data_IF_742795699752
#
_entry.id   IF_742795699752
#
_cell.length_a   1.000
_cell.length_b   1.000
_cell.length_c   1.000
_cell.angle_alpha   90.00
_cell.angle_beta   90.00
_cell.angle_gamma   90.00
#
_symmetry.space_group_name_H-M   'P 1'
#
loop_
_entity.id
_entity.type
_entity.pdbx_description
1 polymer ?
#
# COMPACT_ATOMS: atom_id res chain seq x y z
N UNK A 1 -16.83 3.83 53.05
CA UNK A 1 -17.15 2.58 53.15
C UNK A 1 -17.57 2.00 52.01
N UNK A 2 -17.37 2.81 50.68
CA UNK A 2 -18.44 2.61 49.36
C UNK A 2 -17.01 1.79 48.99
N UNK A 3 -15.63 1.79 48.64
CA UNK A 3 -14.56 0.98 48.32
C UNK A 3 -14.64 -0.65 48.38
N UNK A 4 -15.18 -0.81 49.72
CA UNK A 4 -14.69 -2.13 50.15
C UNK A 4 -16.05 -3.53 49.11
N UNK A 5 -16.92 -2.57 49.53
CA UNK A 5 -18.31 -2.94 48.50
C UNK A 5 -18.30 -3.72 47.39
N UNK A 6 -17.58 -2.83 46.71
CA UNK A 6 -16.82 -2.57 45.19
C UNK A 6 -15.74 -3.47 44.74
N UNK A 7 -14.95 -3.94 45.98
CA UNK A 7 -13.72 -4.94 45.73
C UNK A 7 -14.27 -5.65 45.98
N UNK A 8 -15.46 -6.38 46.81
CA UNK A 8 -16.02 -7.27 47.16
C UNK A 8 -16.70 -8.14 45.73
N UNK A 9 -17.60 -7.11 45.30
CA UNK A 9 -18.56 -7.82 44.25
C UNK A 9 -17.76 -7.57 42.96
N UNK A 10 -16.36 -7.14 42.61
CA UNK A 10 -15.36 -7.69 41.71
C UNK A 10 -14.87 -8.69 41.46
N UNK A 11 -14.29 -9.50 43.22
CA UNK A 11 -14.10 -10.50 43.23
C UNK A 11 -14.94 -11.23 43.20
N UNK A 12 -15.99 -11.41 43.51
CA UNK A 12 -16.91 -12.74 43.13
C UNK A 12 -17.02 -12.85 41.53
N UNK A 13 -17.72 -11.70 41.05
CA UNK A 13 -17.66 -12.09 39.70
C UNK A 13 -16.68 -12.42 39.12
N UNK A 14 -15.06 -12.34 39.22
CA UNK A 14 -13.86 -12.61 39.00
C UNK A 14 -13.95 -14.27 39.10
N UNK A 15 -14.16 -14.78 40.42
CA UNK A 15 -14.48 -16.33 40.94
C UNK A 15 -15.30 -16.77 40.07
N UNK A 16 -16.50 -16.53 39.75
CA UNK A 16 -17.56 -16.79 38.66
C UNK A 16 -17.41 -17.40 37.71
N UNK A 17 -16.62 -16.07 37.15
CA UNK A 17 -16.07 -15.73 35.39
C UNK A 17 -14.72 -17.38 35.29
N UNK A 18 -14.12 -17.34 36.44
CA UNK A 18 -13.23 -17.99 36.49
C UNK A 18 -13.61 -19.63 36.89
N UNK A 19 -14.31 -20.11 37.59
CA UNK A 19 -15.47 -21.36 37.51
C UNK A 19 -15.62 -21.75 36.19
N UNK A 20 -16.58 -20.75 35.70
CA UNK A 20 -17.52 -20.84 34.46
C UNK A 20 -16.25 -21.19 33.33
N UNK A 21 -14.93 -20.70 33.28
CA UNK A 21 -13.97 -21.08 31.90
C UNK A 21 -13.65 -22.11 32.50
N UNK A 22 -13.60 -23.19 34.34
CA UNK A 22 -12.64 -24.43 34.58
C UNK A 22 -13.74 -25.32 33.86
N UNK A 23 -15.42 -25.41 33.58
CA UNK A 23 -16.51 -26.25 33.42
C UNK A 23 -16.42 -26.31 31.79
N UNK A 24 -16.03 -25.66 31.42
CA UNK A 24 -15.45 -25.65 29.57
C UNK A 24 -14.56 -26.62 29.36
N UNK A 25 -15.36 -27.84 28.22
CA UNK A 25 -13.76 -28.75 27.84
C UNK A 25 -13.49 -28.36 26.79
N UNK A 26 -11.82 -28.44 26.70
CA UNK A 26 -10.84 -28.17 25.69
C UNK A 26 -11.50 -28.68 24.37
N UNK A 27 -12.24 -29.67 24.31
CA UNK A 27 -12.44 -30.06 22.80
C UNK A 27 -14.18 -28.88 22.56
N UNK A 28 -14.38 -28.21 23.03
CA UNK A 28 -15.50 -27.44 23.06
C UNK A 28 -14.81 -26.26 22.13
N UNK A 29 -13.43 -25.99 23.11
CA UNK A 29 -12.91 -24.81 22.62
C UNK A 29 -12.64 -25.06 21.13
N UNK A 30 -11.84 -25.40 20.89
CA UNK A 30 -11.38 -26.11 19.32
C UNK A 30 -12.91 -26.45 18.44
N UNK A 31 -14.04 -27.03 18.94
CA UNK A 31 -15.03 -26.76 17.93
C UNK A 31 -15.57 -25.47 17.83
N UNK A 32 -15.59 -24.48 18.78
CA UNK A 32 -16.15 -23.25 18.62
C UNK A 32 -14.94 -21.88 18.01
N UNK A 33 -13.55 -22.97 17.80
CA UNK A 33 -12.43 -21.97 16.92
C UNK A 33 -12.82 -21.92 15.65
N UNK A 34 -13.35 -23.62 14.98
CA UNK A 34 -13.41 -23.35 13.61
C UNK A 34 -14.09 -22.52 12.79
N UNK A 35 -14.87 -22.20 13.43
CA UNK A 35 -16.09 -21.30 12.43
C UNK A 35 -15.91 -20.02 12.47
N UNK A 36 -15.03 -19.64 13.95
CA UNK A 36 -14.55 -18.33 14.08
C UNK A 36 -13.42 -17.63 13.58
N UNK A 37 -12.78 -19.07 13.05
CA UNK A 37 -11.56 -18.90 12.02
C UNK A 37 -12.39 -18.40 10.76
N UNK A 38 -12.80 -19.40 10.71
CA UNK A 38 -13.89 -19.15 9.30
C UNK A 38 -14.09 -17.81 8.87
N UNK A 39 -14.44 -17.20 9.73
CA UNK A 39 -15.62 -15.68 9.62
C UNK A 39 -14.68 -15.09 9.90
N UNK A 40 -13.60 -14.91 10.91
CA UNK A 40 -11.90 -13.87 10.60
C UNK A 40 -11.79 -13.68 9.25
N UNK A 41 -11.28 -14.81 9.06
CA UNK A 41 -10.71 -14.81 7.18
C UNK A 41 -11.89 -14.36 6.61
N UNK A 42 -12.83 -14.26 6.35
CA UNK A 42 -13.69 -13.86 5.46
C UNK A 42 -13.99 -12.20 5.93
N UNK A 43 -14.12 -11.78 7.00
CA UNK A 43 -13.76 -10.52 7.35
C UNK A 43 -12.55 -9.74 7.33
N UNK A 44 -11.46 -10.85 7.11
CA UNK A 44 -10.43 -10.06 6.88
C UNK A 44 -10.11 -9.84 4.96
N UNK A 45 -10.58 -11.06 4.64
CA UNK A 45 -11.41 -10.48 2.97
C UNK A 45 -11.82 -9.82 2.85
N UNK A 46 -13.26 -9.19 3.54
CA UNK A 46 -13.76 -8.24 2.80
C UNK A 46 -13.00 -6.83 3.21
N UNK A 47 -12.41 -6.58 4.22
CA UNK A 47 -11.69 -5.37 4.30
C UNK A 47 -10.50 -5.28 3.47
N UNK A 48 -9.99 -6.47 2.98
CA UNK A 48 -8.74 -6.58 2.29
C UNK A 48 -9.67 -6.04 0.24
N UNK A 49 -10.35 -6.98 0.22
CA UNK A 49 -10.87 -6.32 -1.20
C UNK A 49 -11.61 -5.23 -1.21
N UNK A 50 -12.00 -4.85 0.18
CA UNK A 50 -12.43 -3.23 0.05
C UNK A 50 -11.31 -2.03 -0.10
N UNK A 51 -10.20 -2.61 0.17
CA UNK A 51 -8.94 -1.54 0.13
C UNK A 51 -8.85 -1.72 -1.25
N UNK A 52 -8.54 -3.11 -1.86
CA UNK A 52 -8.05 -2.90 -2.96
C UNK A 52 -9.45 -2.07 -4.41
N UNK A 53 -10.36 -2.45 -3.78
CA UNK A 53 -11.50 -1.51 -4.52
C UNK A 53 -11.14 -0.12 -4.55
N UNK A 54 -11.18 0.75 -3.44
CA UNK A 54 -10.45 1.82 -2.93
C UNK A 54 -9.39 2.00 -3.58
N UNK A 55 -7.90 1.73 -3.82
CA UNK A 55 -6.98 1.40 -4.67
C UNK A 55 -7.05 1.90 -6.44
N UNK A 56 -8.20 0.74 -6.66
CA UNK A 56 -8.49 1.48 -8.09
C UNK A 56 -9.44 2.67 -8.45
N UNK A 57 -10.08 3.04 -7.25
CA UNK A 57 -10.46 4.05 -7.56
C UNK A 57 -9.45 5.05 -7.09
N UNK A 58 -8.50 4.88 -6.37
CA UNK A 58 -7.56 6.22 -6.27
C UNK A 58 -6.82 6.63 -7.83
N UNK A 59 -6.70 4.79 -8.72
CA UNK A 59 -5.91 4.25 -9.74
C UNK A 59 -6.80 5.70 -10.87
N UNK A 60 -8.13 4.95 -11.39
CA UNK A 60 -8.99 5.77 -12.23
C UNK A 60 -9.13 7.45 -11.90
N UNK A 61 -9.00 7.98 -10.95
CA UNK A 61 -8.79 9.09 -10.34
C UNK A 61 -7.95 9.81 -11.40
N UNK A 62 -6.57 8.51 -11.30
CA UNK A 62 -5.34 9.40 -11.55
C UNK A 62 -5.28 9.07 -12.98
N UNK A 63 -5.83 8.50 -13.89
CA UNK A 63 -6.46 8.46 -14.92
C UNK A 63 -7.02 9.58 -15.90
N UNK A 64 -7.84 10.06 -15.04
CA UNK A 64 -8.24 11.76 -14.97
C UNK A 64 -9.28 11.64 -16.40
N UNK A 65 -9.38 10.80 -16.75
CA UNK A 65 -10.83 10.32 -17.79
C UNK A 65 -12.61 10.33 -17.21
N UNK A 66 -13.13 10.87 -18.23
CA UNK A 66 -14.95 10.80 -17.73
C UNK A 66 -15.21 9.40 -17.81
N UNK A 67 -16.52 9.17 -17.44
CA UNK A 67 -17.38 7.56 -18.16
C UNK A 67 -17.42 8.05 -19.62
N UNK A 68 -16.96 8.99 -20.54
CA UNK A 68 -17.50 9.19 -21.79
C UNK A 68 -15.79 8.91 -22.52
N UNK A 69 -15.29 8.76 -21.58
CA UNK A 69 -13.43 8.50 -21.99
C UNK A 69 -12.98 9.93 -22.43
N UNK A 70 -13.69 11.15 -22.59
CA UNK A 70 -13.18 12.29 -22.16
C UNK A 70 -11.94 12.80 -21.17
N UNK A 71 -10.67 13.49 -21.35
CA UNK A 71 -10.20 14.04 -20.89
C UNK A 71 -10.71 15.19 -19.52
N UNK A 72 -10.38 15.02 -18.68
CA UNK A 72 -10.92 15.79 -17.57
C UNK A 72 -9.96 17.10 -17.27
N UNK A 73 -10.62 18.04 -16.77
CA UNK A 73 -9.98 19.32 -16.69
C UNK A 73 -8.97 18.92 -15.33
N UNK A 74 -7.81 19.46 -15.47
CA UNK A 74 -6.66 18.93 -14.24
C UNK A 74 -6.98 19.46 -13.19
N UNK A 75 -7.62 20.43 -12.48
CA UNK A 75 -8.40 20.61 -11.12
C UNK A 75 -9.45 19.61 -10.55
N UNK A 76 -10.15 19.26 -11.56
CA UNK A 76 -11.20 17.82 -11.36
C UNK A 76 -10.72 16.96 -10.97
N UNK A 77 -9.43 16.71 -11.55
CA UNK A 77 -8.33 15.07 -11.82
C UNK A 77 -7.71 15.36 -9.97
N UNK A 78 -7.18 16.35 -9.87
CA UNK A 78 -6.80 16.89 -8.40
C UNK A 78 -7.61 16.75 -7.25
N UNK A 79 -8.81 17.01 -7.30
CA UNK A 79 -9.71 16.94 -6.40
C UNK A 79 -10.35 15.65 -5.93
N UNK A 80 -10.55 14.80 -7.47
CA UNK A 80 -11.10 12.93 -7.75
C UNK A 80 -9.84 12.72 -6.75
N UNK A 81 -8.71 13.07 -6.76
CA UNK A 81 -7.12 11.98 -6.59
C UNK A 81 -7.71 11.99 -4.72
N UNK A 82 -7.71 13.34 -4.74
CA UNK A 82 -7.77 14.20 -2.94
C UNK A 82 -8.78 13.19 -2.33
N UNK A 83 -9.60 13.20 -2.66
CA UNK A 83 -11.09 13.12 -2.41
C UNK A 83 -11.04 11.13 -2.33
N UNK A 84 -10.61 10.24 -3.38
CA UNK A 84 -10.40 9.05 -3.59
C UNK A 84 -8.62 8.29 -2.11
N UNK A 85 -7.94 9.39 -2.29
CA UNK A 85 -6.92 9.18 -1.24
C UNK A 85 -7.51 9.61 0.56
N UNK A 86 -8.02 9.87 0.59
CA UNK A 86 -8.88 10.55 1.47
C UNK A 86 -9.80 9.35 2.03
N UNK A 87 -10.30 8.96 0.79
CA UNK A 87 -10.73 7.73 1.48
C UNK A 87 -10.56 6.15 1.59
N UNK A 88 -9.24 5.92 1.05
CA UNK A 88 -8.38 5.30 1.35
C UNK A 88 -7.76 5.36 2.45
N UNK A 89 -7.13 6.57 2.97
CA UNK A 89 -6.38 6.94 4.33
C UNK A 89 -7.32 6.29 5.38
N UNK A 90 -8.85 6.79 5.10
CA UNK A 90 -9.54 6.81 6.09
C UNK A 90 -10.21 5.35 6.65
N UNK A 91 -9.94 4.41 5.70
CA UNK A 91 -10.60 3.39 5.61
C UNK A 91 -9.30 2.45 6.33
N UNK A 92 -8.04 2.92 5.63
CA UNK A 92 -7.01 2.24 6.13
C UNK A 92 -6.54 2.38 7.91
N UNK A 93 -6.71 3.45 8.06
CA UNK A 93 -6.78 3.95 9.17
C UNK A 93 -7.78 3.31 10.38
N UNK A 94 -8.76 2.97 9.93
CA UNK A 94 -10.14 2.25 10.55
C UNK A 94 -10.18 0.98 10.64
N UNK A 95 -9.79 0.53 9.82
CA UNK A 95 -9.64 -0.64 9.58
C UNK A 95 -8.43 -2.15 9.65
N UNK A 96 -7.80 -3.60 10.00
CA UNK A 96 -6.90 -4.26 9.92
C UNK A 96 -6.57 -4.82 8.43
N UNK A 97 -5.80 -4.13 7.80
CA UNK A 97 -5.32 -4.72 6.54
C UNK A 97 -3.77 -5.25 6.58
N UNK A 98 -3.96 -6.72 6.06
CA UNK A 98 -2.55 -7.14 6.11
C UNK A 98 -2.70 -7.42 4.00
N UNK A 99 -1.24 -7.46 3.87
CA UNK A 99 -0.86 -7.16 2.58
C UNK A 99 0.50 -7.78 2.82
N UNK A 100 0.48 -8.43 1.59
CA UNK A 100 1.86 -9.16 1.15
C UNK A 100 3.24 -8.18 0.46
N UNK A 101 3.89 -7.81 0.69
CA UNK A 101 4.91 -6.81 -0.18
C UNK A 101 5.96 -7.48 -0.61
N UNK A 102 6.76 -7.85 -2.27
CA UNK A 102 7.67 -8.23 -1.69
C UNK A 102 8.78 -7.16 -2.53
N UNK A 103 9.56 -7.16 -1.15
CA UNK A 103 11.09 -6.20 -1.14
C UNK A 103 12.10 -6.83 -1.19
N UNK A 104 12.94 -6.58 -2.41
CA UNK A 104 14.10 -7.15 -2.68
C UNK A 104 14.34 -9.03 -3.00
N UNK A 105 13.45 -9.57 -3.45
CA UNK A 105 12.89 -10.91 -3.61
C UNK A 105 12.36 -11.70 -2.55
N UNK A 106 11.98 -11.13 -0.94
CA UNK A 106 11.42 -11.46 -0.17
C UNK A 106 10.43 -10.49 -0.22
N UNK A 107 9.22 -11.63 0.51
CA UNK A 107 7.90 -11.40 0.70
C UNK A 107 7.82 -11.27 1.83
N UNK A 108 7.45 -9.62 2.04
CA UNK A 108 7.50 -9.27 3.43
C UNK A 108 5.68 -9.09 3.65
N UNK A 109 5.41 -9.13 5.20
CA UNK A 109 4.31 -9.03 5.83
C UNK A 109 4.13 -7.67 6.46
N UNK A 110 3.00 -6.66 5.76
CA UNK A 110 2.99 -5.61 6.13
C UNK A 110 1.12 -5.12 6.40
N UNK A 111 0.96 -4.11 7.26
CA UNK A 111 0.00 -3.63 7.58
C UNK A 111 -0.37 -2.11 7.66
N UNK A 112 -1.07 -2.59 6.14
CA UNK A 112 -1.99 -1.34 5.15
C UNK A 112 -1.95 -1.28 3.92
N UNK A 113 -1.59 -0.33 2.90
CA UNK A 113 -2.48 -0.73 1.42
C UNK A 113 -1.49 -1.00 0.70
N UNK A 114 -0.01 -0.57 1.36
CA UNK A 114 1.48 -0.98 0.28
C UNK A 114 1.43 0.43 -0.55
N UNK A 115 2.44 0.60 -1.59
CA UNK A 115 2.82 1.39 -1.75
C UNK A 115 1.36 2.11 -3.00
N UNK A 116 1.46 3.19 -3.53
CA UNK A 116 0.39 3.48 -4.46
C UNK A 116 0.95 4.30 -5.33
N UNK A 117 1.34 4.32 -6.74
CA UNK A 117 1.90 5.17 -7.50
C UNK A 117 1.01 5.85 -8.23
N UNK A 118 0.69 7.25 -8.42
CA UNK A 118 0.12 8.52 -9.43
C UNK A 118 0.76 8.38 -10.55
N UNK A 119 0.65 7.01 -11.47
CA UNK A 119 1.43 7.67 -12.74
C UNK A 119 1.02 8.36 -13.56
N UNK A 120 -0.01 8.20 -14.06
CA UNK A 120 -0.73 9.59 -14.91
C UNK A 120 -0.66 10.87 -14.39
N UNK A 121 -0.57 11.10 -13.04
CA UNK A 121 -0.30 12.70 -12.56
C UNK A 121 1.46 12.93 -12.73
N UNK A 122 2.12 11.87 -12.40
CA UNK A 122 3.62 12.09 -12.49
C UNK A 122 3.58 12.51 -13.60
N UNK A 123 3.19 11.25 -14.82
CA UNK A 123 3.47 11.78 -16.73
C UNK A 123 3.20 13.03 -17.39
N UNK A 124 1.73 13.50 -16.80
CA UNK A 124 1.36 14.51 -16.98
C UNK A 124 2.41 15.44 -16.56
N UNK A 125 2.85 16.13 -15.53
CA UNK A 125 3.49 16.97 -14.94
C UNK A 125 5.17 16.66 -15.78
N UNK A 126 5.90 15.39 -15.20
CA UNK A 126 6.89 15.21 -16.26
C UNK A 126 7.11 15.58 -17.90
N UNK A 127 6.13 15.88 -18.57
CA UNK A 127 5.28 15.93 -19.86
C UNK A 127 5.60 17.59 -19.82
N UNK A 128 4.67 18.31 -18.62
CA UNK A 128 4.87 19.82 -18.64
C UNK A 128 6.44 20.22 -18.74
N UNK A 129 7.12 19.72 -17.49
CA UNK A 129 8.63 19.79 -17.42
C UNK A 129 9.49 19.81 -18.46
N UNK A 130 9.49 19.01 -18.87
CA UNK A 130 10.17 18.52 -20.43
C UNK A 130 10.07 19.96 -21.46
N UNK A 131 8.72 20.13 -21.80
CA UNK A 131 8.22 21.03 -22.91
C UNK A 131 8.40 22.49 -22.10
N UNK A 132 8.55 22.88 -20.80
CA UNK A 132 9.21 24.01 -20.43
C UNK A 132 10.49 24.07 -20.42
N UNK A 133 11.59 23.00 -20.39
CA UNK A 133 13.00 22.75 -20.78
C UNK A 133 13.17 23.29 -21.90
N UNK A 134 12.14 22.20 -23.60
CA UNK A 134 12.27 22.57 -24.69
C UNK A 134 12.42 23.61 -24.95
N UNK A 135 11.39 24.57 -24.08
CA UNK A 135 11.01 26.31 -24.62
C UNK A 135 12.03 27.36 -23.96
N UNK A 136 12.77 26.68 -23.12
CA UNK A 136 13.84 27.46 -22.33
C UNK A 136 15.17 27.16 -23.28
N UNK A 137 15.09 26.26 -24.01
CA UNK A 137 16.47 25.74 -24.34
C UNK A 137 16.02 26.54 -26.06
N UNK A 138 14.61 26.86 -26.41
CA UNK A 138 14.45 27.83 -27.71
C UNK A 138 14.70 29.07 -27.83
N UNK A 139 14.59 30.42 -26.19
CA UNK A 139 14.73 31.18 -26.11
C UNK A 139 16.92 31.65 -25.31
N UNK A 140 17.53 30.39 -25.44
CA UNK A 140 19.12 30.77 -25.58
C UNK A 140 19.54 30.04 -26.72
N UNK A 141 19.58 31.45 -27.53
CA UNK A 141 20.84 30.87 -28.79
C UNK A 141 21.98 31.03 -28.58
N UNK A 142 22.54 30.36 -27.53
CA UNK A 142 24.07 30.56 -27.57
C UNK A 142 24.68 29.16 -27.93
N UNK A 143 25.03 29.21 -29.32
CA UNK A 143 26.07 29.15 -30.53
C UNK A 143 26.30 27.36 -30.19
N UNK A 144 25.55 26.93 -30.32
CA UNK A 144 25.00 25.27 -30.69
C UNK A 144 24.77 24.92 -32.03
N UNK A 145 25.98 25.12 -32.95
CA UNK A 145 25.44 24.56 -34.34
C UNK A 145 24.97 23.28 -34.65
N UNK A 146 24.27 22.54 -33.45
CA UNK A 146 23.93 21.23 -33.58
C UNK A 146 22.16 20.91 -33.18
N UNK A 147 21.69 23.12 -33.00
CA UNK A 147 20.07 22.79 -32.57
C UNK A 147 20.13 22.14 -31.20
N UNK A 148 18.47 21.66 -31.00
CA UNK A 148 17.84 21.50 -30.17
C UNK A 148 18.01 19.47 -30.49
N UNK A 149 19.53 19.07 -29.96
CA UNK A 149 19.47 17.43 -29.93
C UNK A 149 18.64 16.49 -29.02
N UNK A 150 18.05 16.83 -28.65
CA UNK A 150 16.53 16.56 -27.70
C UNK A 150 15.22 16.11 -28.21
N UNK A 151 15.03 17.81 -28.98
CA UNK A 151 14.51 17.92 -29.81
C UNK A 151 14.02 16.98 -31.14
N UNK A 152 15.39 16.62 -31.38
CA UNK A 152 15.69 16.05 -32.78
C UNK A 152 15.96 14.40 -32.31
N UNK A 153 16.22 14.10 -31.08
CA UNK A 153 15.96 12.70 -30.22
C UNK A 153 14.60 12.25 -30.14
N UNK A 154 13.68 13.44 -30.02
CA UNK A 154 12.26 12.82 -29.50
C UNK A 154 11.53 12.81 -30.54
N UNK A 155 11.26 13.47 -31.83
CA UNK A 155 10.99 13.32 -33.33
C UNK A 155 11.39 12.08 -33.12
N UNK A 156 13.09 11.60 -33.50
CA UNK A 156 13.04 10.08 -33.61
C UNK A 156 12.72 8.89 -32.76
N UNK A 157 12.51 9.08 -31.91
CA UNK A 157 12.30 7.86 -30.57
C UNK A 157 10.61 7.90 -30.34
N UNK A 158 10.29 9.02 -30.24
CA UNK A 158 8.94 9.19 -30.01
C UNK A 158 7.61 8.34 -31.39
N UNK A 159 8.01 8.59 -32.67
CA UNK A 159 7.07 7.23 -33.70
C UNK A 159 7.29 6.01 -33.03
N UNK A 160 9.02 5.81 -33.01
CA UNK A 160 9.37 4.45 -32.28
C UNK A 160 8.38 4.07 -31.38
N UNK A 161 8.49 5.00 -30.37
CA UNK A 161 7.86 4.17 -28.99
C UNK A 161 6.17 4.29 -29.39
N UNK A 162 5.91 4.33 -30.35
CA UNK A 162 4.27 4.69 -30.62
C UNK A 162 4.36 3.42 -31.77
N UNK A 163 4.92 3.26 -32.62
CA UNK A 163 4.52 1.43 -33.07
C UNK A 163 5.24 0.31 -32.31
N UNK A 164 5.87 0.80 -31.21
CA UNK A 164 6.12 -0.82 -30.30
C UNK A 164 5.59 -0.78 -29.05
N UNK A 165 4.56 0.35 -28.66
CA UNK A 165 3.69 0.22 -27.43
C UNK A 165 4.59 0.46 -26.40
N UNK A 166 5.74 1.45 -26.14
CA UNK A 166 6.82 1.56 -25.40
C UNK A 166 6.30 3.13 -24.35
N UNK A 167 5.85 3.02 -23.46
CA UNK A 167 5.99 4.08 -22.76
C UNK A 167 6.77 4.79 -22.43
N UNK A 168 7.46 6.18 -21.65
CA UNK A 168 8.39 7.12 -21.93
C UNK A 168 9.29 6.76 -21.06
N UNK A 169 9.01 5.94 -19.85
CA UNK A 169 10.04 5.23 -18.77
C UNK A 169 10.86 3.54 -19.64
N UNK A 170 10.22 3.26 -20.44
CA UNK A 170 10.71 1.85 -21.12
C UNK A 170 11.92 1.69 -21.05
N UNK A 171 12.42 0.80 -20.83
CA UNK A 171 14.05 0.72 -21.67
C UNK A 171 14.48 1.06 -23.23
N UNK A 172 12.80 0.92 -23.61
CA UNK A 172 13.06 0.63 -25.28
C UNK A 172 13.48 2.36 -25.83
N UNK A 173 12.82 3.68 -25.11
CA UNK A 173 12.40 4.18 -25.34
C UNK A 173 13.73 5.05 -24.82
N UNK A 174 14.18 5.01 -23.45
CA UNK A 174 15.06 5.43 -22.78
C UNK A 174 16.71 5.31 -24.01
N UNK A 175 16.66 4.15 -24.37
CA UNK A 175 18.06 3.45 -25.10
C UNK A 175 17.82 4.24 -26.63
N UNK A 176 16.95 4.46 -27.10
CA UNK A 176 16.79 5.38 -28.22
C UNK A 176 16.74 6.54 -27.82
N UNK A 177 16.62 7.53 -27.46
CA UNK A 177 16.96 8.57 -26.80
C UNK A 177 18.45 8.61 -26.06
N UNK A 178 18.72 7.82 -25.30
CA UNK A 178 20.39 8.55 -25.21
C UNK A 178 21.39 8.06 -26.13
N UNK A 179 21.01 6.96 -27.15
CA UNK A 179 21.78 6.75 -27.99
C UNK A 179 21.61 7.35 -29.52
N UNK A 180 20.60 8.59 -29.37
CA UNK A 180 20.42 9.75 -30.58
C UNK A 180 21.67 10.53 -29.74
N UNK A 181 21.26 10.81 -28.27
CA UNK A 181 22.12 12.02 -27.39
C UNK A 181 23.74 12.29 -27.76
N UNK A 182 23.89 10.38 -27.34
CA UNK A 182 25.35 9.86 -27.26
C UNK A 182 26.07 10.03 -28.91
N UNK A 183 25.35 10.43 -29.96
CA UNK A 183 25.46 10.57 -31.49
C UNK A 183 26.12 12.04 -31.71
N UNK A 184 25.73 12.72 -30.70
CA UNK A 184 26.34 14.36 -30.74
C UNK A 184 27.53 14.78 -29.86
N UNK A 185 28.72 15.10 -29.86
CA UNK A 185 29.95 15.07 -29.63
C UNK A 185 29.89 16.12 -28.41
N UNK A 186 29.15 16.92 -28.28
CA UNK A 186 29.22 18.73 -27.09
C UNK A 186 28.06 18.20 -26.26
N UNK A 187 27.79 16.76 -26.08
CA UNK A 187 27.62 16.22 -24.71
C UNK A 187 28.03 16.82 -23.45
N UNK A 188 29.56 16.86 -23.25
CA UNK A 188 30.00 16.85 -21.98
C UNK A 188 29.73 18.78 -21.47
N UNK A 189 29.50 20.30 -21.89
CA UNK A 189 29.14 20.65 -21.74
C UNK A 189 27.34 21.21 -21.78
N UNK A 190 27.13 19.77 -22.13
CA UNK A 190 25.20 20.09 -22.11
C UNK A 190 24.58 19.30 -21.09
N UNK A 191 25.26 18.20 -20.52
CA UNK A 191 25.12 17.59 -19.08
C UNK A 191 24.83 18.62 -18.13
N UNK A 192 25.13 19.60 -17.54
CA UNK A 192 25.16 20.51 -16.44
C UNK A 192 24.32 21.56 -16.40
N UNK A 193 23.26 21.66 -17.71
CA UNK A 193 22.20 22.88 -17.97
C UNK A 193 21.17 22.08 -18.53
N UNK A 194 20.93 20.76 -18.95
CA UNK A 194 20.22 20.15 -19.67
C UNK A 194 19.46 19.41 -18.68
N UNK A 195 19.93 19.37 -17.36
CA UNK A 195 19.07 18.31 -16.55
C UNK A 195 17.71 18.74 -16.29
N UNK A 196 16.27 18.44 -17.14
CA UNK A 196 14.77 18.96 -17.31
C UNK A 196 14.80 18.50 -15.33
N UNK A 197 14.68 19.27 -14.63
CA UNK A 197 14.14 19.50 -13.39
C UNK A 197 13.00 18.36 -13.03
N UNK A 198 13.28 17.06 -12.98
CA UNK A 198 11.72 16.24 -12.96
C UNK A 198 11.47 16.16 -12.11
N UNK A 199 10.33 16.08 -11.50
CA UNK A 199 9.43 16.19 -10.41
C UNK A 199 10.22 14.84 -9.45
N UNK A 200 10.18 14.90 -8.20
CA UNK A 200 10.71 13.36 -7.63
C UNK A 200 9.42 11.99 -7.37
N UNK A 201 9.81 11.04 -8.23
CA UNK A 201 8.32 10.47 -8.11
C UNK A 201 8.26 9.77 -6.63
N UNK A 202 8.97 10.12 -5.95
CA UNK A 202 8.48 10.41 -4.21
C UNK A 202 7.40 10.80 -3.74
N UNK A 203 7.19 11.84 -4.18
CA UNK A 203 5.86 12.82 -4.45
C UNK A 203 4.75 12.30 -4.94
N UNK A 204 4.67 11.38 -5.66
CA UNK A 204 3.41 10.67 -6.56
C UNK A 204 3.10 9.25 -5.87
N UNK A 205 4.27 8.91 -4.83
CA UNK A 205 3.66 7.39 -4.11
C UNK A 205 3.05 7.54 -3.31
N UNK A 206 2.16 7.30 -2.55
CA UNK A 206 1.47 7.40 -1.29
C UNK A 206 1.36 5.38 -0.63
N UNK A 207 1.25 6.12 0.69
CA UNK A 207 1.68 3.94 1.51
C UNK A 207 0.58 4.80 2.78
N UNK A 208 -0.33 4.01 3.06
CA UNK A 208 -1.17 4.17 4.13
C UNK A 208 -0.73 3.12 5.43
N UNK A 209 -0.11 3.55 6.72
CA UNK A 209 -0.29 2.57 7.08
C UNK A 209 -1.66 1.99 7.67
N UNK A 210 -1.75 0.89 8.80
CA UNK A 210 -3.18 0.72 9.24
C UNK A 210 -2.71 -0.13 10.78
N UNK A 211 -3.62 -0.27 11.62
CA UNK A 211 -3.45 -0.21 12.93
C UNK A 211 -3.19 -2.01 12.91
N UNK A 212 -2.46 -2.17 13.91
CA UNK A 212 -2.35 -3.81 14.15
C UNK A 212 -3.71 -4.34 14.43
N UNK A 213 -4.67 -3.90 14.97
CA UNK A 213 -5.71 -4.25 15.77
C UNK A 213 -6.83 -3.29 16.12
N UNK A 214 -8.10 -3.40 15.15
CA UNK A 214 -8.93 -2.16 14.92
C UNK A 214 -10.38 -2.16 15.60
N UNK A 215 -11.16 -2.00 16.07
CA UNK A 215 -12.71 -2.46 16.74
C UNK A 215 -13.49 -2.43 15.74
N UNK A 216 -13.23 -3.02 14.62
CA UNK A 216 -13.97 -3.39 13.44
C UNK A 216 -14.64 -4.88 13.79
N UNK A 217 -15.82 -5.35 12.33
CA UNK A 217 -16.11 -6.72 12.42
C UNK A 217 -14.81 -8.02 12.36
N UNK A 218 -14.21 -7.37 11.20
CA UNK A 218 -12.60 -8.60 11.33
C UNK A 218 -11.71 -8.55 12.98
N UNK A 219 -11.29 -7.01 13.25
CA UNK A 219 -10.84 -7.09 14.67
C UNK A 219 -11.24 -7.57 15.40
N UNK A 220 -12.68 -7.82 15.81
CA UNK A 220 -13.58 -8.30 17.17
C UNK A 220 -13.75 -9.82 16.73
N UNK A 221 -13.56 -10.39 15.54
CA UNK A 221 -13.62 -11.79 15.60
C UNK A 221 -12.06 -12.42 15.45
N UNK A 222 -11.17 -11.46 14.96
CA UNK A 222 -9.99 -11.74 15.15
C UNK A 222 -9.19 -12.18 16.77
N UNK A 223 -9.57 -10.63 17.56
CA UNK A 223 -9.25 -10.65 18.94
C UNK A 223 -10.03 -11.87 19.94
N UNK A 224 -11.10 -12.55 19.49
CA UNK A 224 -11.81 -13.81 19.96
C UNK A 224 -11.13 -14.85 19.37
N UNK A 225 -10.58 -15.11 18.34
CA UNK A 225 -9.78 -16.04 18.18
C UNK A 225 -8.89 -16.51 18.87
N UNK A 226 -7.78 -15.24 19.12
CA UNK A 226 -6.62 -14.87 19.49
C UNK A 226 -6.98 -15.52 21.43
N UNK A 227 -7.91 -15.11 21.68
CA UNK A 227 -8.43 -14.90 23.10
C UNK A 227 -8.82 -16.77 23.32
N UNK A 228 -9.59 -17.45 22.23
CA UNK A 228 -9.81 -18.77 22.69
C UNK A 228 -8.62 -19.57 22.26
N UNK A 229 -7.37 -19.06 21.56
CA UNK A 229 -6.54 -19.73 21.14
C UNK A 229 -5.36 -19.65 22.13
N UNK A 230 -5.38 -18.60 22.96
CA UNK A 230 -4.28 -18.37 24.22
C UNK A 230 -4.88 -19.47 25.15
N UNK A 231 -6.69 -19.42 25.56
CA UNK A 231 -6.48 -20.12 26.81
C UNK A 231 -6.56 -22.02 26.33
N UNK A 232 -6.23 -22.46 24.98
CA UNK A 232 -6.45 -23.92 24.31
C UNK A 232 -4.82 -23.88 24.99
N UNK A 233 -3.39 -22.95 24.69
CA UNK A 233 -2.20 -22.90 24.96
C UNK A 233 -1.72 -23.14 26.49
N UNK A 234 -2.45 -22.32 27.04
CA UNK A 234 -2.57 -22.07 28.58
C UNK A 234 -2.50 -23.95 28.95
N UNK A 235 -4.09 -24.39 28.50
CA UNK A 235 -4.20 -25.42 28.94
C UNK A 235 -3.51 -26.72 28.62
N UNK A 236 -2.71 -26.43 27.38
CA UNK A 236 -1.87 -27.74 27.20
C UNK A 236 -0.45 -27.66 27.89
N UNK A 237 -0.39 -26.28 28.00
CA UNK A 237 0.75 -26.27 28.81
C UNK A 237 1.05 -26.69 30.36
N UNK A 238 -0.23 -26.49 30.76
CA UNK A 238 -0.54 -26.77 32.50
C UNK A 238 -0.77 -28.59 32.28
N UNK A 239 -1.27 -29.14 31.34
CA UNK A 239 -1.23 -30.34 30.99
C UNK A 239 -0.04 -30.84 30.62
N UNK A 240 1.03 -30.47 30.29
CA UNK A 240 2.30 -30.96 29.79
C UNK A 240 3.21 -31.22 31.42
N UNK A 241 3.04 -29.67 31.59
CA UNK A 241 4.14 -29.64 33.03
C UNK A 241 3.29 -30.79 34.36
N UNK A 242 2.07 -31.23 34.34
CA UNK A 242 1.37 -32.04 34.71
C UNK A 242 1.72 -33.31 34.66
N UNK A 243 1.93 -33.90 33.26
CA UNK A 243 2.21 -35.21 32.92
C UNK A 243 3.54 -35.51 33.06
N UNK A 244 4.75 -33.85 32.85
CA UNK A 244 5.60 -34.19 32.85
C UNK A 244 6.15 -34.72 34.52
N UNK A 245 5.84 -33.63 35.12
CA UNK A 245 5.99 -34.03 36.69
C UNK A 245 5.71 -35.49 37.28
N UNK A 246 4.26 -35.85 36.67
CA UNK A 246 4.02 -37.28 37.27
C UNK A 246 4.92 -38.12 36.50
N UNK A 247 5.49 -38.11 35.36
CA UNK A 247 6.48 -38.65 34.89
C UNK A 247 7.50 -38.73 35.88
N UNK A 248 8.32 -37.72 35.78
CA UNK A 248 9.42 -37.77 37.42
C UNK A 248 9.41 -38.53 38.35
N UNK A 249 8.00 -38.46 38.84
CA UNK A 249 7.49 -38.69 40.14
C UNK A 249 7.63 -40.49 40.26
N UNK A 250 7.54 -41.13 39.47
CA UNK A 250 7.32 -42.66 39.20
C UNK A 250 8.90 -43.32 38.27
#
# INVERSE_FOLDING_TARGET
>A
MGGVLKQERQEDKRKRFLTFLKQIKTWQLFLSLLPLLFLSATFLRFDHLKMIDLKAQVEKADEGKAADGTDLPQAEIDQNIRTALKKLRDFSSSHTIVNFLEKNGHTTLTFGTGPIYLEHQYNRQATIALREAESKLSQNPDGNPNGNIFAKAMETCKPQAIRNGWGWNSPGYLNCMTGVINSYPATDKLTTSLTADLPPPALYRYDFVSPIWTPSLSGITVLLCVIIVITIIIRLIIFAFLRLALLFLK
#
